data_IF_740521519854
#
_entry.id   IF_740521519854
#
_cell.length_a   1.000
_cell.length_b   1.000
_cell.length_c   1.000
_cell.angle_alpha   90.00
_cell.angle_beta   90.00
_cell.angle_gamma   90.00
#
_symmetry.space_group_name_H-M   'P 1'
#
loop_
_entity.id
_entity.type
_entity.pdbx_description
1 polymer ?
#
# COMPACT_ATOMS: atom_id res chain seq x y z
N UNK A 1 -45.07 37.60 -17.69
CA UNK A 1 -44.62 37.31 -16.41
C UNK A 1 -43.35 37.85 -16.05
N UNK A 2 -42.84 38.48 -14.99
CA UNK A 2 -41.34 38.81 -14.68
C UNK A 2 -40.54 37.35 -14.77
N UNK A 3 -39.40 37.93 -15.64
CA UNK A 3 -38.09 37.17 -14.91
C UNK A 3 -37.21 37.06 -13.77
N UNK A 4 -37.95 35.99 -12.77
CA UNK A 4 -36.56 36.24 -11.94
C UNK A 4 -35.08 36.04 -12.02
N UNK A 5 -34.03 37.15 -11.52
CA UNK A 5 -33.08 36.70 -11.75
C UNK A 5 -32.68 35.67 -10.92
N UNK A 6 -31.45 34.68 -11.57
CA UNK A 6 -30.91 33.69 -10.89
C UNK A 6 -29.89 33.68 -9.88
N UNK A 7 -29.57 33.19 -8.81
CA UNK A 7 -28.61 33.36 -8.20
C UNK A 7 -27.57 32.26 -8.64
N UNK A 8 -26.32 33.31 -8.61
CA UNK A 8 -25.36 32.86 -8.78
C UNK A 8 -24.68 31.04 -8.52
N UNK A 9 -24.16 30.48 -9.04
CA UNK A 9 -24.12 29.14 -8.79
C UNK A 9 -22.62 28.64 -7.69
N UNK A 10 -22.75 28.14 -6.43
CA UNK A 10 -21.90 28.04 -5.48
C UNK A 10 -20.88 27.48 -5.61
N UNK A 11 -19.48 28.37 -5.22
CA UNK A 11 -17.97 27.51 -5.70
C UNK A 11 -17.40 27.22 -4.67
N UNK A 12 -16.89 26.04 -4.71
CA UNK A 12 -16.40 25.38 -3.62
C UNK A 12 -14.95 25.74 -3.92
N UNK A 13 -14.12 25.98 -2.81
CA UNK A 13 -12.66 25.97 -2.80
C UNK A 13 -11.82 24.49 -1.58
N UNK A 14 -11.38 23.63 -1.99
CA UNK A 14 -10.58 23.36 -3.35
C UNK A 14 -12.17 22.57 -3.85
N UNK A 15 -12.17 22.40 -5.40
CA UNK A 15 -13.68 22.07 -5.97
C UNK A 15 -13.91 20.74 -6.12
N UNK A 16 -13.11 19.79 -5.79
CA UNK A 16 -12.44 18.70 -5.88
C UNK A 16 -11.60 18.03 -5.23
N UNK A 17 -10.70 16.61 -4.59
CA UNK A 17 -9.72 16.21 -4.64
C UNK A 17 -9.85 14.83 -4.57
N UNK A 18 -8.77 14.22 -5.00
CA UNK A 18 -8.45 13.00 -4.67
C UNK A 18 -7.10 13.05 -3.37
N UNK A 19 -7.30 12.79 -1.98
CA UNK A 19 -6.44 12.97 -1.00
C UNK A 19 -5.87 11.11 -0.79
N UNK A 20 -4.80 11.21 0.02
CA UNK A 20 -4.37 9.96 0.67
C UNK A 20 -5.06 10.30 1.82
N UNK A 21 -4.35 8.42 2.39
CA UNK A 21 -4.61 7.82 3.21
C UNK A 21 -4.80 8.66 4.91
N UNK A 22 -5.49 9.45 5.85
CA UNK A 22 -5.12 10.31 6.73
C UNK A 22 -5.17 11.64 6.48
N UNK A 23 -4.71 12.35 5.25
CA UNK A 23 -5.07 13.44 4.77
C UNK A 23 -6.60 14.14 5.01
N UNK A 24 -6.42 15.77 5.27
CA UNK A 24 -7.41 15.84 5.55
C UNK A 24 -7.94 17.50 4.22
N UNK A 25 -8.81 17.92 4.07
CA UNK A 25 -9.14 18.88 3.41
C UNK A 25 -10.25 19.43 4.00
N UNK A 26 -9.68 20.89 3.98
CA UNK A 26 -11.14 22.19 4.55
C UNK A 26 -11.29 23.06 3.50
N UNK A 27 -12.65 22.53 3.11
CA UNK A 27 -13.68 22.98 1.83
C UNK A 27 -14.27 24.30 2.48
N UNK A 28 -13.88 25.50 1.48
CA UNK A 28 -15.06 26.36 1.91
C UNK A 28 -15.69 26.59 0.70
N UNK A 29 -16.95 27.35 0.95
CA UNK A 29 -18.30 27.70 -0.21
C UNK A 29 -18.74 29.14 -0.60
N UNK A 30 -18.32 29.58 -1.54
CA UNK A 30 -18.49 31.02 -1.61
C UNK A 30 -20.01 31.30 -2.66
N UNK A 31 -20.70 32.15 -2.47
CA UNK A 31 -21.36 32.62 -3.88
C UNK A 31 -21.67 33.99 -3.65
N UNK A 32 -21.47 34.60 -5.14
CA UNK A 32 -20.84 36.00 -5.26
C UNK A 32 -21.91 36.85 -5.44
N UNK A 33 -23.48 36.40 -5.39
CA UNK A 33 -24.81 36.88 -5.00
C UNK A 33 -24.58 36.98 -3.94
N UNK A 34 -25.19 38.51 -3.49
CA UNK A 34 -24.74 39.21 -2.00
C UNK A 34 -26.15 38.62 -1.09
N UNK A 35 -26.04 38.50 0.13
CA UNK A 35 -26.91 38.10 0.90
C UNK A 35 -28.08 36.68 0.86
N UNK A 36 -27.33 35.78 -0.49
CA UNK A 36 -27.47 34.41 -0.64
C UNK A 36 -26.96 33.48 0.23
N UNK A 37 -27.76 32.64 1.09
CA UNK A 37 -27.96 32.27 1.78
C UNK A 37 -27.36 30.16 1.02
N UNK A 38 -26.36 29.76 1.33
CA UNK A 38 -25.91 28.51 0.99
C UNK A 38 -26.14 27.09 1.98
N UNK A 39 -26.66 26.49 1.21
CA UNK A 39 -27.06 24.95 1.63
C UNK A 39 -26.41 24.38 1.02
N UNK A 40 -26.12 23.01 1.77
CA UNK A 40 -25.49 22.03 1.24
C UNK A 40 -25.88 20.36 1.68
N UNK A 41 -25.34 19.61 1.68
CA UNK A 41 -25.22 17.90 1.83
C UNK A 41 -23.95 17.39 1.55
N UNK A 42 -23.90 16.37 2.16
CA UNK A 42 -22.69 15.68 2.12
C UNK A 42 -22.71 14.38 1.89
N UNK A 43 -24.09 13.87 1.66
CA UNK A 43 -24.15 12.40 1.02
C UNK A 43 -24.60 12.00 -0.67
N UNK A 44 -24.12 13.45 -1.18
CA UNK A 44 -24.81 13.74 -2.84
C UNK A 44 -26.22 13.40 -2.83
N UNK A 45 -26.73 13.75 -2.05
CA UNK A 45 -28.52 14.27 -2.84
C UNK A 45 -28.36 15.72 -2.63
N UNK A 46 -29.31 16.05 -3.50
CA UNK A 46 -29.48 17.59 -3.96
C UNK A 46 -30.15 18.59 -2.95
N UNK A 47 -29.61 19.43 -2.57
CA UNK A 47 -29.40 20.12 -1.28
C UNK A 47 -30.80 21.07 -1.71
N UNK A 48 -31.97 21.19 -0.81
CA UNK A 48 -32.85 22.26 -0.64
C UNK A 48 -32.76 23.04 0.55
N UNK A 49 -33.76 24.09 0.50
CA UNK A 49 -33.62 25.24 2.13
C UNK A 49 -34.13 24.53 3.15
N UNK A 50 -34.41 23.18 3.24
CA UNK A 50 -34.11 22.47 4.76
C UNK A 50 -32.95 21.78 4.93
N UNK A 51 -31.70 21.81 3.69
CA UNK A 51 -30.79 21.29 4.36
C UNK A 51 -30.06 22.25 5.23
N UNK A 52 -28.66 21.32 5.56
CA UNK A 52 -27.64 22.26 6.63
C UNK A 52 -27.00 23.35 5.89
N UNK A 53 -27.31 24.69 6.48
CA UNK A 53 -26.86 25.98 6.07
C UNK A 53 -25.60 26.05 6.39
N UNK A 54 -24.35 26.38 5.27
CA UNK A 54 -23.15 26.72 5.06
C UNK A 54 -22.50 28.07 5.98
N UNK A 55 -22.00 27.64 7.03
CA UNK A 55 -21.73 28.81 8.04
C UNK A 55 -20.29 28.90 8.45
N UNK A 56 -19.24 27.67 8.34
CA UNK A 56 -17.37 27.61 8.31
C UNK A 56 -17.22 26.49 6.94
N UNK A 57 -16.10 26.36 7.23
CA UNK A 57 -15.19 25.66 6.25
C UNK A 57 -15.67 23.75 6.79
N UNK A 58 -15.54 22.94 5.56
CA UNK A 58 -16.03 21.73 6.04
C UNK A 58 -14.82 21.15 6.01
N UNK A 59 -14.49 20.49 7.67
CA UNK A 59 -13.21 19.58 6.88
C UNK A 59 -13.66 18.07 6.72
N UNK A 60 -13.09 17.41 5.55
CA UNK A 60 -12.83 16.53 4.76
C UNK A 60 -11.96 15.45 5.35
N UNK A 61 -12.34 14.30 5.76
CA UNK A 61 -11.41 13.26 6.49
C UNK A 61 -11.95 11.84 5.88
N UNK A 62 -12.35 11.79 5.12
CA UNK A 62 -13.20 10.71 4.07
C UNK A 62 -13.62 10.90 2.99
N UNK A 63 -13.73 9.33 2.03
CA UNK A 63 -14.61 9.93 0.95
C UNK A 63 -16.10 10.53 0.67
N UNK A 64 -16.51 11.58 0.10
CA UNK A 64 -17.24 12.63 0.55
C UNK A 64 -17.60 13.44 -1.05
N UNK A 65 -19.25 13.30 -1.24
CA UNK A 65 -19.69 13.96 -2.25
C UNK A 65 -20.44 15.05 -1.68
N UNK A 66 -20.11 16.58 -1.48
CA UNK A 66 -20.40 17.76 -1.27
C UNK A 66 -21.18 18.36 -2.50
N UNK A 67 -22.49 18.61 -2.39
CA UNK A 67 -23.47 19.43 -3.06
C UNK A 67 -23.89 20.75 -2.73
N UNK A 68 -23.78 22.18 -3.43
CA UNK A 68 -24.19 22.89 -2.65
C UNK A 68 -25.37 23.92 -3.48
N UNK A 69 -26.17 24.70 -3.05
CA UNK A 69 -27.22 25.25 -3.35
C UNK A 69 -26.97 26.78 -3.04
N UNK A 70 -27.63 27.76 -3.66
CA UNK A 70 -27.48 29.06 -3.32
C UNK A 70 -29.29 29.40 -3.33
N UNK A 71 -29.86 30.10 -2.40
CA UNK A 71 -30.68 30.34 -2.04
C UNK A 71 -31.21 32.06 -1.62
N UNK A 72 -31.83 32.88 -1.96
CA UNK A 72 -32.44 34.51 -2.14
C UNK A 72 -33.38 34.41 -2.64
N UNK A 73 -34.07 35.53 -1.56
CA UNK A 73 -35.78 35.58 -1.60
C UNK A 73 -36.02 36.59 -2.75
N UNK A 74 -36.74 36.23 -3.56
CA UNK A 74 -37.35 37.18 -5.01
C UNK A 74 -36.31 36.54 -5.54
N UNK A 75 -35.47 35.87 -5.85
CA UNK A 75 -34.51 34.93 -6.84
C UNK A 75 -34.66 33.97 -7.43
N UNK A 76 -34.10 33.29 -8.48
CA UNK A 76 -34.02 31.74 -8.50
C UNK A 76 -33.20 30.79 -7.88
N UNK A 77 -33.39 30.06 -7.09
CA UNK A 77 -32.61 29.26 -6.76
C UNK A 77 -31.31 29.48 -8.15
N UNK A 78 -29.85 29.11 -7.03
CA UNK A 78 -28.52 28.99 -7.87
C UNK A 78 -28.97 27.18 -8.84
N UNK A 79 -27.84 26.71 -9.95
CA UNK A 79 -27.76 25.38 -9.92
C UNK A 79 -27.17 25.12 -8.38
N UNK A 80 -27.21 23.47 -8.63
CA UNK A 80 -26.22 23.24 -7.44
C UNK A 80 -25.10 22.99 -8.57
N UNK A 81 -24.08 23.16 -7.35
CA UNK A 81 -22.26 23.01 -7.57
C UNK A 81 -22.23 21.36 -6.86
N UNK A 82 -21.43 20.68 -7.32
CA UNK A 82 -20.99 19.65 -6.46
C UNK A 82 -19.06 19.58 -6.58
N UNK A 83 -18.44 19.01 -5.53
CA UNK A 83 -17.24 18.87 -5.41
C UNK A 83 -17.16 17.37 -4.38
N UNK A 84 -16.39 16.54 -5.47
CA UNK A 84 -16.10 15.26 -4.61
C UNK A 84 -14.56 15.31 -4.41
N UNK A 85 -14.32 14.42 -3.25
CA UNK A 85 -13.43 14.33 -2.24
C UNK A 85 -13.52 12.61 -2.59
N UNK A 86 -12.08 11.99 -3.30
CA UNK A 86 -12.33 10.67 -3.13
C UNK A 86 -10.85 10.16 -2.04
N UNK A 87 -10.53 8.92 -1.79
CA UNK A 87 -9.36 8.41 -1.30
C UNK A 87 -9.03 7.26 -1.72
N UNK A 88 -8.06 6.73 -1.64
CA UNK A 88 -7.48 5.43 -2.46
C UNK A 88 -8.17 4.39 -1.61
N UNK A 89 -8.61 3.45 -2.76
CA UNK A 89 -9.32 1.90 -2.17
C UNK A 89 -9.52 0.97 -2.91
N UNK A 90 -9.29 -0.09 -2.40
CA UNK A 90 -9.14 -1.57 -3.03
C UNK A 90 -10.44 -1.90 -3.85
N UNK A 91 -9.86 -1.58 -5.17
CA UNK A 91 -11.12 -1.78 -6.05
C UNK A 91 -12.18 -3.31 -5.59
N UNK A 92 -13.18 -3.35 -5.72
CA UNK A 92 -14.36 -4.83 -5.38
C UNK A 92 -15.04 -4.46 -6.76
N UNK A 93 -15.33 -6.01 -7.19
CA UNK A 93 -16.13 -6.24 -8.29
C UNK A 93 -17.58 -5.23 -8.21
N UNK A 94 -18.18 -5.10 -9.70
CA UNK A 94 -19.18 -4.72 -9.68
C UNK A 94 -20.24 -5.35 -9.65
N UNK A 95 -20.35 -6.92 -9.46
CA UNK A 95 -21.17 -7.74 -8.84
C UNK A 95 -21.18 -8.46 -7.80
N UNK A 96 -21.84 -8.59 -6.90
CA UNK A 96 -21.97 -8.78 -5.62
C UNK A 96 -21.92 -10.41 -5.64
N UNK A 97 -22.86 -11.59 -6.50
CA UNK A 97 -22.42 -12.69 -6.32
C UNK A 97 -22.42 -13.58 -7.64
N UNK A 98 -21.78 -15.12 -7.54
CA UNK A 98 -22.13 -16.04 -8.06
C UNK A 98 -22.58 -16.88 -8.12
N UNK A 99 -22.81 -17.72 -8.92
CA UNK A 99 -23.74 -19.08 -8.92
C UNK A 99 -22.91 -20.36 -9.68
N UNK A 100 -21.56 -20.63 -9.72
CA UNK A 100 -20.61 -21.18 -10.75
C UNK A 100 -19.66 -21.45 -10.57
N UNK A 101 -18.67 -21.64 -10.34
CA UNK A 101 -17.28 -21.35 -9.95
C UNK A 101 -17.18 -20.65 -8.48
N UNK A 102 -16.01 -21.59 -7.88
CA UNK A 102 -16.16 -21.01 -6.38
C UNK A 102 -14.68 -21.46 -5.67
N UNK A 103 -13.75 -20.47 -4.69
CA UNK A 103 -12.83 -20.64 -4.49
C UNK A 103 -12.93 -21.57 -2.47
N UNK A 104 -12.05 -22.47 -2.66
CA UNK A 104 -12.28 -23.38 -1.19
C UNK A 104 -11.92 -22.73 -0.29
N UNK A 105 -10.43 -22.91 -0.95
CA UNK A 105 -9.67 -22.93 -0.15
C UNK A 105 -8.02 -22.23 -0.47
N UNK A 106 -6.91 -21.60 0.17
CA UNK A 106 -5.99 -20.63 -0.01
C UNK A 106 -4.56 -21.11 0.97
N UNK A 107 -3.72 -21.43 0.50
CA UNK A 107 -2.52 -21.85 1.32
C UNK A 107 -1.11 -21.23 0.62
N UNK A 108 -0.59 -20.80 1.94
CA UNK A 108 0.58 -20.18 1.25
C UNK A 108 1.49 -20.39 2.53
N UNK A 109 2.77 -21.11 1.82
CA UNK A 109 4.02 -21.45 2.78
C UNK A 109 5.44 -20.56 2.13
N UNK A 110 6.26 -19.93 3.48
CA UNK A 110 7.64 -19.77 2.67
C UNK A 110 8.68 -20.37 3.33
N UNK A 111 8.03 -22.22 3.51
CA UNK A 111 9.22 -23.05 3.85
C UNK A 111 9.32 -23.40 5.14
N UNK A 112 8.81 -22.35 6.04
CA UNK A 112 8.98 -21.86 7.55
C UNK A 112 7.66 -21.98 8.08
N UNK A 113 6.58 -21.14 7.95
CA UNK A 113 5.42 -20.51 8.23
C UNK A 113 4.59 -20.93 6.94
N UNK A 114 3.63 -21.60 7.67
CA UNK A 114 2.59 -22.71 6.83
C UNK A 114 0.94 -21.71 7.27
N UNK A 115 0.47 -20.70 5.85
CA UNK A 115 -0.55 -20.57 6.50
C UNK A 115 -2.04 -21.37 5.11
N UNK A 116 -3.20 -21.81 5.93
CA UNK A 116 -4.09 -22.14 5.42
C UNK A 116 -5.69 -21.33 5.68
N UNK A 117 -6.21 -20.84 4.74
CA UNK A 117 -7.76 -20.64 4.78
C UNK A 117 -8.62 -21.57 4.26
N UNK A 118 -9.28 -21.95 4.93
CA UNK A 118 -10.32 -22.53 3.97
C UNK A 118 -11.66 -22.48 4.25
N UNK A 119 -12.87 -22.65 3.62
CA UNK A 119 -14.29 -22.46 3.61
C UNK A 119 -14.34 -20.93 3.28
N UNK A 120 -13.51 -20.70 2.47
CA UNK A 120 -13.43 -19.69 1.50
C UNK A 120 -15.36 -19.17 0.92
N UNK A 121 -15.33 -19.93 -0.31
CA UNK A 121 -16.83 -20.05 -0.38
C UNK A 121 -17.38 -21.42 -0.13
N UNK A 122 -18.54 -21.61 -0.55
CA UNK A 122 -18.85 -22.94 -0.66
C UNK A 122 -19.76 -23.46 -1.64
N UNK A 123 -21.04 -24.21 -1.54
CA UNK A 123 -21.98 -24.88 -2.73
C UNK A 123 -23.00 -23.81 -2.53
N UNK A 124 -23.17 -23.22 -1.81
CA UNK A 124 -23.99 -22.91 -1.18
C UNK A 124 -24.54 -21.15 -1.96
N UNK A 125 -25.23 -21.14 -2.92
CA UNK A 125 -25.78 -19.91 -3.72
C UNK A 125 -26.68 -19.18 -3.08
N UNK A 126 -26.87 -17.51 -3.50
CA UNK A 126 -26.02 -16.63 -4.02
C UNK A 126 -24.43 -16.87 -3.21
N UNK A 127 -22.82 -16.80 -3.96
CA UNK A 127 -22.12 -16.53 -3.00
C UNK A 127 -21.36 -15.26 -2.89
N UNK A 128 -20.74 -14.47 -2.32
CA UNK A 128 -20.24 -13.22 -2.62
C UNK A 128 -18.74 -13.74 -3.63
N UNK A 129 -18.94 -12.64 -4.73
CA UNK A 129 -18.00 -12.42 -5.76
C UNK A 129 -16.49 -12.20 -4.53
N UNK A 130 -16.84 -11.25 -3.82
CA UNK A 130 -15.55 -10.58 -2.93
C UNK A 130 -15.84 -11.31 -1.62
N UNK A 131 -14.61 -11.64 -1.18
CA UNK A 131 -14.78 -11.90 0.77
C UNK A 131 -13.10 -10.88 1.27
N UNK A 132 -13.56 -10.20 1.83
CA UNK A 132 -12.88 -9.81 2.48
C UNK A 132 -12.46 -10.45 4.04
N UNK A 133 -11.24 -11.25 4.02
CA UNK A 133 -10.52 -11.80 4.98
C UNK A 133 -9.51 -11.35 5.74
N UNK A 134 -9.18 -10.23 5.80
CA UNK A 134 -8.28 -9.22 6.18
C UNK A 134 -7.73 -9.40 7.69
N UNK A 135 -8.88 -9.78 8.71
CA UNK A 135 -8.79 -10.43 9.54
C UNK A 135 -7.50 -11.80 9.99
N UNK A 136 -7.23 -12.41 8.79
CA UNK A 136 -6.66 -13.32 8.54
C UNK A 136 -5.16 -12.97 7.98
N UNK A 137 -4.03 -13.55 9.06
CA UNK A 137 -2.78 -13.24 8.36
C UNK A 137 -1.74 -13.73 8.39
N UNK A 138 -1.13 -13.84 6.86
CA UNK A 138 -0.21 -14.23 6.71
C UNK A 138 0.97 -13.32 6.70
N UNK A 139 1.68 -14.61 7.66
CA UNK A 139 3.07 -13.56 8.33
C UNK A 139 4.52 -14.23 7.53
N UNK A 140 5.62 -13.42 7.27
CA UNK A 140 6.45 -14.11 6.60
C UNK A 140 7.97 -12.71 6.49
N UNK A 141 8.35 -12.87 6.41
CA UNK A 141 9.54 -11.74 5.86
C UNK A 141 10.24 -11.14 4.69
N UNK A 142 10.40 -10.11 5.13
CA UNK A 142 11.18 -9.45 3.34
C UNK A 142 11.96 -10.51 2.53
N UNK A 143 11.90 -10.23 1.76
CA UNK A 143 13.32 -11.04 0.84
C UNK A 143 12.65 -12.58 0.71
N UNK A 144 11.79 -13.16 1.69
CA UNK A 144 10.85 -14.46 1.53
C UNK A 144 10.38 -15.06 0.16
N UNK A 145 10.53 -16.51 -0.22
CA UNK A 145 9.94 -16.88 -1.51
C UNK A 145 8.44 -17.50 -1.02
N UNK A 146 7.81 -17.16 -1.23
CA UNK A 146 6.36 -17.52 -1.10
C UNK A 146 5.48 -18.54 -2.12
N UNK A 147 5.09 -20.01 -1.76
CA UNK A 147 4.41 -20.79 -2.52
C UNK A 147 2.79 -20.83 -2.38
N UNK A 148 2.16 -20.25 -3.49
CA UNK A 148 0.69 -19.94 -3.23
C UNK A 148 0.17 -21.37 -3.55
N UNK A 149 -0.99 -21.79 -3.13
CA UNK A 149 -1.90 -22.72 -3.43
C UNK A 149 -3.30 -22.25 -3.70
N UNK A 150 -3.87 -22.98 -4.49
CA UNK A 150 -5.67 -22.29 -4.58
C UNK A 150 -6.33 -23.71 -4.62
N UNK A 151 -7.41 -24.12 -4.18
CA UNK A 151 -8.21 -25.32 -4.10
C UNK A 151 -9.63 -24.48 -4.59
N UNK A 152 -10.20 -24.31 -6.02
CA UNK A 152 -11.44 -24.11 -6.75
C UNK A 152 -12.26 -25.20 -6.75
N UNK A 153 -13.74 -25.42 -7.17
CA UNK A 153 -14.50 -26.61 -7.44
C UNK A 153 -14.16 -26.29 -9.13
N UNK A 154 -14.70 -27.27 -9.81
CA UNK A 154 -14.45 -27.52 -11.17
C UNK A 154 -13.21 -26.92 -12.11
N UNK A 155 -13.54 -27.30 -13.14
CA UNK A 155 -11.98 -27.51 -14.45
C UNK A 155 -11.71 -25.67 -15.03
N UNK A 156 -10.73 -25.42 -15.73
CA UNK A 156 -11.30 -23.85 -16.12
C UNK A 156 -10.80 -22.77 -16.05
N UNK A 157 -10.50 -22.71 -15.02
CA UNK A 157 -9.76 -20.91 -14.33
C UNK A 157 -8.30 -21.04 -13.64
N UNK A 158 -8.50 -19.55 -14.12
CA UNK A 158 -7.04 -18.89 -13.82
C UNK A 158 -6.54 -18.44 -12.25
N UNK A 159 -5.81 -18.24 -11.58
CA UNK A 159 -5.39 -18.25 -10.04
C UNK A 159 -4.46 -16.63 -10.65
N UNK A 160 -4.49 -16.09 -9.59
CA UNK A 160 -3.85 -14.98 -9.52
C UNK A 160 -3.74 -14.67 -8.29
N UNK A 161 -2.45 -13.71 -7.69
CA UNK A 161 -1.79 -13.54 -6.44
C UNK A 161 -1.25 -11.93 -6.88
N UNK A 162 -1.38 -10.57 -5.97
CA UNK A 162 -1.57 -9.29 -5.84
C UNK A 162 -1.14 -8.93 -5.19
N UNK A 163 0.13 -8.28 -4.69
CA UNK A 163 0.67 -7.61 -3.55
C UNK A 163 0.43 -6.44 -3.75
N UNK A 164 0.22 -5.15 -2.82
CA UNK A 164 0.41 -3.96 -3.09
C UNK A 164 1.26 -3.65 -2.29
N UNK A 165 2.53 -3.32 -2.76
CA UNK A 165 3.76 -2.92 -2.15
C UNK A 165 4.16 -1.28 -1.72
N UNK A 166 3.07 -0.91 -2.22
CA UNK A 166 3.47 0.52 -2.25
C UNK A 166 2.18 1.45 -1.58
N UNK A 167 1.60 0.16 -0.63
CA UNK A 167 0.12 0.93 0.16
C UNK A 167 -0.81 1.75 -0.36
N UNK A 168 -0.34 2.16 -1.94
CA UNK A 168 -1.68 3.11 -2.30
C UNK A 168 -2.71 2.80 -2.59
N UNK A 169 -3.48 1.45 -2.63
CA UNK A 169 -4.93 0.65 -2.51
C UNK A 169 -5.14 0.45 -3.88
N UNK A 170 -4.15 0.51 -4.49
CA UNK A 170 -3.65 -0.21 -6.24
C UNK A 170 -3.03 -1.67 -6.13
N UNK A 171 -3.57 -2.16 -7.40
CA UNK A 171 -2.61 -3.35 -7.61
C UNK A 171 -1.95 -2.97 -9.08
N UNK A 172 -1.16 -2.75 -9.05
CA UNK A 172 0.28 -2.24 -10.67
C UNK A 172 0.06 -3.65 -11.53
N UNK A 173 -0.33 -3.64 -12.53
CA UNK A 173 0.00 -4.69 -13.37
C UNK A 173 0.96 -4.18 -14.35
N UNK A 174 2.10 -4.20 -14.19
CA UNK A 174 3.29 -3.85 -14.86
C UNK A 174 4.08 -4.80 -15.64
N UNK A 175 3.65 -5.75 -17.07
CA UNK A 175 4.63 -6.78 -17.49
C UNK A 175 5.83 -5.77 -18.42
N UNK A 176 6.58 -6.65 -18.58
CA UNK A 176 7.66 -6.37 -19.50
C UNK A 176 7.49 -6.70 -20.74
N UNK A 177 8.60 -6.47 -21.71
CA UNK A 177 8.51 -6.87 -22.84
C UNK A 177 8.23 -8.35 -23.23
N UNK A 178 8.99 -9.15 -22.06
CA UNK A 178 9.02 -10.44 -22.42
C UNK A 178 7.43 -10.89 -22.06
N UNK A 179 6.26 -10.01 -21.43
CA UNK A 179 5.06 -10.54 -20.78
C UNK A 179 5.35 -10.68 -19.21
N UNK A 180 6.48 -11.25 -18.82
CA UNK A 180 6.59 -11.16 -17.20
C UNK A 180 6.10 -9.69 -16.70
N UNK A 181 5.50 -9.99 -15.43
CA UNK A 181 5.17 -9.34 -14.38
C UNK A 181 6.17 -8.91 -13.62
N UNK A 182 6.74 -7.39 -13.75
CA UNK A 182 7.18 -6.48 -12.57
C UNK A 182 6.92 -5.40 -11.97
N UNK A 183 5.32 -5.76 -11.95
CA UNK A 183 4.62 -4.84 -11.01
C UNK A 183 3.91 -5.97 -9.38
N UNK A 184 2.45 -5.58 -8.97
CA UNK A 184 1.99 -6.20 -8.21
C UNK A 184 1.48 -6.97 -7.98
N UNK A 185 1.36 -7.72 -9.59
CA UNK A 185 0.59 -9.07 -9.88
C UNK A 185 1.65 -9.80 -9.57
N UNK A 186 2.06 -10.72 -8.45
CA UNK A 186 3.31 -11.28 -8.29
C UNK A 186 3.33 -13.22 -8.16
N UNK A 187 2.13 -13.46 -9.02
CA UNK A 187 1.86 -14.62 -9.30
C UNK A 187 0.61 -15.16 -9.94
N UNK A 188 0.69 -15.92 -11.15
CA UNK A 188 -0.43 -15.94 -12.15
C UNK A 188 -0.21 -17.00 -12.76
N UNK A 189 -1.53 -17.99 -13.06
CA UNK A 189 -1.38 -18.79 -14.82
C UNK A 189 -2.39 -18.04 -15.46
N UNK A 190 -2.09 -17.67 -16.73
CA UNK A 190 -3.22 -16.85 -17.52
C UNK A 190 -3.60 -17.78 -18.96
N UNK A 191 -4.62 -17.66 -19.65
CA UNK A 191 -4.83 -18.58 -20.54
C UNK A 191 -4.72 -17.26 -21.93
N UNK A 192 -3.93 -17.72 -23.02
CA UNK A 192 -4.17 -16.91 -23.86
C UNK A 192 -5.27 -17.01 -24.67
N UNK A 193 -5.88 -16.68 -25.83
CA UNK A 193 -6.82 -16.61 -26.69
C UNK A 193 -6.33 -16.91 -28.20
N UNK A 194 -5.24 -17.26 -27.99
CA UNK A 194 -4.82 -17.47 -29.37
C UNK A 194 -4.81 -18.46 -29.81
N UNK A 195 -5.20 -19.53 -30.27
CA UNK A 195 -5.40 -20.72 -30.60
C UNK A 195 -5.30 -21.84 -29.81
N UNK A 196 -5.92 -21.98 -28.90
CA UNK A 196 -5.82 -23.06 -28.41
C UNK A 196 -4.73 -23.19 -27.38
N UNK A 197 -3.70 -23.05 -27.52
CA UNK A 197 -2.66 -23.04 -26.49
C UNK A 197 -2.62 -22.91 -25.25
N UNK A 198 -2.17 -23.14 -23.92
CA UNK A 198 -2.13 -23.21 -22.75
C UNK A 198 -1.52 -21.62 -22.40
N UNK A 199 -1.74 -20.67 -21.64
CA UNK A 199 -1.38 -19.50 -21.00
C UNK A 199 -0.28 -20.23 -20.44
N UNK A 200 0.84 -18.78 -20.29
CA UNK A 200 2.12 -18.85 -19.44
C UNK A 200 1.52 -18.22 -17.92
N UNK A 201 2.37 -18.69 -17.21
CA UNK A 201 2.74 -18.00 -15.96
C UNK A 201 3.91 -17.49 -15.71
N UNK A 202 3.30 -16.01 -14.52
CA UNK A 202 4.12 -15.57 -13.97
C UNK A 202 6.01 -15.88 -14.14
N UNK A 203 6.41 -17.31 -14.31
CA UNK A 203 7.71 -17.48 -14.61
C UNK A 203 8.38 -17.43 -15.97
N UNK A 204 7.53 -16.74 -16.61
CA UNK A 204 7.10 -17.51 -18.56
C UNK A 204 6.99 -18.53 -19.34
N UNK A 205 6.92 -19.81 -17.82
CA UNK A 205 6.73 -21.16 -18.51
C UNK A 205 5.39 -20.98 -19.16
N UNK A 206 4.94 -21.57 -20.23
CA UNK A 206 4.31 -22.72 -20.61
C UNK A 206 3.22 -24.24 -19.55
N UNK A 207 2.38 -23.51 -18.89
CA UNK A 207 1.35 -24.09 -18.35
C UNK A 207 0.24 -24.46 -19.36
N UNK A 208 -0.46 -25.64 -18.96
CA UNK A 208 -1.54 -26.14 -19.51
C UNK A 208 -2.45 -25.69 -18.62
N UNK A 209 -3.68 -25.09 -19.09
CA UNK A 209 -5.43 -24.31 -18.84
C UNK A 209 -5.33 -24.90 -17.63
N UNK A 210 -5.55 -26.31 -17.45
CA UNK A 210 -5.99 -27.17 -16.43
C UNK A 210 -4.67 -27.13 -15.56
N UNK A 211 -4.68 -26.15 -14.76
CA UNK A 211 -4.30 -25.93 -13.45
C UNK A 211 -5.91 -26.69 -12.69
N UNK A 212 -5.72 -27.63 -12.60
CA UNK A 212 -7.03 -28.82 -11.89
C UNK A 212 -7.53 -28.31 -10.90
N UNK A 213 -8.49 -28.35 -10.27
CA UNK A 213 -9.00 -27.69 -8.60
C UNK A 213 -7.83 -27.64 -7.72
N UNK A 214 -6.51 -28.41 -8.07
CA UNK A 214 -5.62 -28.28 -6.92
C UNK A 214 -4.75 -27.59 -7.63
N UNK A 215 -4.45 -25.97 -8.13
CA UNK A 215 -3.86 -25.68 -8.73
C UNK A 215 -2.41 -24.64 -7.76
N UNK A 216 -1.72 -25.70 -7.70
CA UNK A 216 0.01 -24.89 -7.12
C UNK A 216 0.20 -23.57 -8.25
N UNK A 217 0.19 -22.10 -7.48
CA UNK A 217 0.51 -21.58 -7.79
C UNK A 217 2.26 -20.69 -7.99
N UNK A 218 2.41 -20.46 -9.36
CA UNK A 218 4.05 -19.88 -9.50
C UNK A 218 4.81 -19.62 -8.22
N UNK A 219 6.17 -19.88 -7.60
CA UNK A 219 6.47 -19.31 -6.56
C UNK A 219 6.74 -18.10 -6.87
N UNK A 220 6.69 -16.61 -6.12
CA UNK A 220 7.55 -15.49 -6.11
C UNK A 220 8.06 -14.79 -4.96
N UNK A 221 9.18 -14.10 -4.85
CA UNK A 221 10.19 -13.61 -4.12
C UNK A 221 9.51 -12.17 -3.91
N UNK A 222 9.10 -12.04 -2.67
CA UNK A 222 9.00 -10.68 -1.59
C UNK A 222 10.25 -9.50 -1.62
N UNK A 223 10.14 -8.82 -2.26
CA UNK A 223 11.38 -7.68 -2.37
C UNK A 223 11.88 -7.61 -1.11
N UNK A 224 13.23 -7.71 -0.80
CA UNK A 224 14.02 -7.46 0.19
C UNK A 224 14.00 -6.08 0.74
N UNK A 225 13.74 -4.92 0.34
CA UNK A 225 13.66 -3.73 0.83
C UNK A 225 11.67 -3.80 1.39
N UNK A 226 11.31 -4.32 1.46
CA UNK A 226 9.94 -4.15 2.23
C UNK A 226 10.14 -3.80 4.12
N UNK A 227 9.39 -2.58 4.20
CA UNK A 227 9.41 -2.50 5.79
C UNK A 227 8.59 -3.37 6.69
N UNK A 228 8.94 -3.46 7.66
CA UNK A 228 7.71 -4.66 8.66
C UNK A 228 6.20 -3.79 8.83
N UNK A 229 5.33 -4.95 8.60
CA UNK A 229 4.04 -4.02 9.20
C UNK A 229 2.98 -4.81 7.88
N UNK A 230 2.20 -4.29 7.92
CA UNK A 230 1.06 -4.98 7.36
C UNK A 230 0.85 -4.73 5.87
N UNK A 231 0.23 -5.13 4.73
CA UNK A 231 0.06 -5.31 3.13
C UNK A 231 -0.93 -5.74 3.18
N UNK A 232 -1.74 -5.36 1.94
CA UNK A 232 -2.57 -6.32 0.93
C UNK A 232 -2.05 -6.86 0.42
N UNK A 233 -2.31 -8.35 0.86
CA UNK A 233 -2.38 -9.54 -0.41
C UNK A 233 -3.98 -10.25 -1.00
N UNK A 234 -3.76 -10.26 -2.16
CA UNK A 234 -5.07 -10.84 -2.88
C UNK A 234 -4.97 -11.67 -3.75
N UNK A 235 -6.03 -13.01 -3.49
CA UNK A 235 -5.78 -13.76 -4.10
C UNK A 235 -7.16 -13.89 -5.18
N UNK A 236 -7.24 -14.03 -6.68
CA UNK A 236 -8.01 -14.18 -7.39
C UNK A 236 -8.26 -15.55 -8.18
N UNK A 237 -9.98 -15.83 -8.27
CA UNK A 237 -9.62 -16.97 -9.39
C UNK A 237 -10.72 -16.54 -10.21
N UNK A 238 -10.20 -16.28 -11.53
CA UNK A 238 -10.83 -15.68 -12.98
C UNK A 238 -11.05 -16.81 -14.02
N UNK A 239 -11.62 -16.42 -15.35
CA UNK A 239 -11.68 -16.67 -16.60
C UNK A 239 -10.44 -16.69 -17.06
N UNK A 240 -10.33 -15.37 -17.40
CA UNK A 240 -8.73 -15.00 -17.96
C UNK A 240 -8.49 -13.23 -18.08
N UNK A 241 -8.80 -12.88 -17.07
CA UNK A 241 -8.19 -11.50 -16.65
C UNK A 241 -7.51 -11.18 -15.95
N UNK A 242 -6.21 -10.52 -15.96
CA UNK A 242 -5.14 -9.93 -15.25
C UNK A 242 -6.02 -8.67 -14.62
N UNK A 243 -6.58 -8.36 -14.76
CA UNK A 243 -7.40 -7.18 -13.78
C UNK A 243 -7.82 -7.48 -12.49
N UNK A 244 -7.35 -6.73 -11.49
CA UNK A 244 -7.61 -7.41 -10.08
C UNK A 244 -8.87 -7.05 -9.41
N UNK A 245 -9.97 -6.46 -9.99
CA UNK A 245 -10.97 -6.74 -9.97
C UNK A 245 -12.17 -7.43 -10.72
N UNK A 246 -11.04 -8.79 -11.23
CA UNK A 246 -12.03 -9.59 -12.05
C UNK A 246 -12.34 -9.15 -13.19
N UNK A 247 -12.93 -9.48 -14.25
CA UNK A 247 -12.93 -9.18 -15.60
C UNK A 247 -14.23 -8.88 -16.09
N UNK A 248 -14.67 -7.73 -16.44
CA UNK A 248 -16.01 -6.87 -16.81
C UNK A 248 -16.26 -7.40 -18.12
N UNK A 249 -15.79 -7.91 -18.84
CA UNK A 249 -16.01 -8.44 -20.39
C UNK A 249 -17.89 -8.64 -20.09
N UNK A 250 -17.70 -8.99 -21.53
CA UNK A 250 -19.36 -9.30 -21.27
C UNK A 250 -19.32 -10.68 -21.82
N UNK A 251 -20.04 -11.83 -21.55
CA UNK A 251 -19.74 -12.92 -21.62
C UNK A 251 -18.50 -13.72 -20.92
N UNK A 252 -17.54 -13.11 -20.58
CA UNK A 252 -16.49 -13.73 -19.42
C UNK A 252 -16.43 -12.64 -18.22
N UNK A 253 -17.11 -12.36 -17.84
CA UNK A 253 -17.55 -11.27 -16.33
C UNK A 253 -17.19 -12.51 -15.04
N UNK A 254 -16.46 -12.27 -14.09
CA UNK A 254 -16.31 -12.86 -13.20
C UNK A 254 -17.25 -13.35 -12.68
N UNK A 255 -18.56 -12.66 -12.35
CA UNK A 255 -19.68 -13.15 -11.69
C UNK A 255 -20.45 -14.09 -12.47
N UNK A 256 -20.29 -13.56 -13.96
CA UNK A 256 -21.13 -14.97 -14.58
C UNK A 256 -20.80 -16.61 -15.03
N UNK A 257 -19.08 -16.02 -15.13
CA UNK A 257 -18.39 -16.80 -15.64
C UNK A 257 -17.89 -18.35 -13.80
N UNK A 258 -18.46 -17.25 -12.75
CA UNK A 258 -17.73 -17.65 -11.62
C UNK A 258 -16.73 -17.44 -11.14
N UNK A 259 -16.23 -16.99 -9.95
CA UNK A 259 -15.04 -16.70 -9.26
C UNK A 259 -14.83 -16.11 -8.32
N UNK A 260 -13.48 -15.83 -7.72
CA UNK A 260 -13.65 -15.11 -6.09
C UNK A 260 -12.47 -14.38 -6.50
N UNK A 261 -12.59 -13.02 -5.54
CA UNK A 261 -11.43 -12.22 -5.30
C UNK A 261 -11.13 -12.55 -3.44
N UNK A 262 -10.42 -12.63 -2.93
CA UNK A 262 -10.51 -12.70 -1.61
C UNK A 262 -9.11 -12.03 -1.32
N UNK A 263 -9.36 -11.18 -0.17
CA UNK A 263 -8.42 -10.05 0.30
C UNK A 263 -7.78 -10.68 1.88
N UNK A 264 -6.42 -11.13 1.78
CA UNK A 264 -5.83 -11.03 3.62
C UNK A 264 -4.72 -10.08 3.82
N UNK A 265 -4.21 -10.13 5.10
CA UNK A 265 -2.95 -9.38 5.64
C UNK A 265 -2.03 -10.07 5.33
N UNK A 266 -1.14 -9.59 4.58
CA UNK A 266 0.54 -9.86 4.24
C UNK A 266 1.38 -9.43 5.79
N UNK A 267 1.86 -9.73 6.51
CA UNK A 267 2.58 -9.50 7.73
C UNK A 267 3.72 -9.48 7.43
N UNK A 268 4.57 -8.58 7.38
CA UNK A 268 6.13 -8.25 6.68
C UNK A 268 6.42 -8.12 8.43
N UNK A 269 7.10 -9.34 9.27
CA UNK A 269 7.92 -9.64 10.44
C UNK A 269 8.73 -8.65 10.80
N UNK A 270 8.84 -7.75 11.34
CA UNK A 270 10.23 -7.00 11.79
C UNK A 270 11.04 -7.87 11.76
N UNK A 271 11.97 -8.28 11.05
CA UNK A 271 13.48 -9.02 10.96
C UNK A 271 14.05 -9.12 12.46
N UNK A 272 13.58 -10.44 13.20
CA UNK A 272 14.60 -10.38 14.54
C UNK A 272 15.95 -9.81 13.86
N UNK A 273 16.31 -8.60 14.16
CA UNK A 273 17.69 -8.24 14.19
C UNK A 273 17.74 -9.41 15.59
N UNK A 274 17.79 -10.62 15.40
CA UNK A 274 18.86 -11.68 16.10
C UNK A 274 19.96 -10.45 15.84
N UNK A 275 20.06 -10.45 17.39
CA UNK A 275 21.83 -9.61 17.68
C UNK A 275 22.29 -10.74 17.87
N UNK A 276 22.84 -11.42 16.65
CA UNK A 276 23.78 -12.25 16.16
C UNK A 276 24.39 -11.90 17.44
N UNK A 277 24.42 -12.94 18.25
CA UNK A 277 25.62 -12.66 19.35
C UNK A 277 26.96 -11.57 18.72
N UNK A 278 26.74 -10.44 18.64
CA UNK A 278 28.10 -9.33 18.14
C UNK A 278 28.83 -10.40 19.50
N UNK A 279 29.79 -11.05 18.86
CA UNK A 279 31.07 -11.98 19.06
C UNK A 279 31.67 -10.70 19.44
N UNK A 280 32.06 -10.37 20.59
CA UNK A 280 32.41 -8.87 21.18
C UNK A 280 33.50 -8.64 20.18
N UNK A 281 33.21 -7.79 18.61
CA UNK A 281 34.15 -7.33 18.03
C UNK A 281 34.77 -6.02 18.96
N UNK A 282 36.04 -6.18 19.28
CA UNK A 282 36.27 -5.60 20.52
C UNK A 282 36.47 -4.18 19.49
N UNK A 283 35.29 -3.22 20.55
CA UNK A 283 34.59 -1.71 20.22
C UNK A 283 35.37 -0.88 20.24
N UNK A 284 36.39 -0.61 19.43
CA UNK A 284 37.45 0.51 19.55
C UNK A 284 36.85 1.51 20.37
N UNK A 285 37.59 1.61 21.32
CA UNK A 285 37.44 2.78 22.37
C UNK A 285 38.32 3.94 22.14
N UNK A 286 37.80 5.49 22.62
CA UNK A 286 38.94 6.63 22.76
C UNK A 286 38.79 6.52 24.09
N UNK A 287 40.25 6.94 24.43
CA UNK A 287 40.42 7.17 25.99
C UNK A 287 41.61 8.24 25.92
N UNK A 288 41.20 9.76 26.71
CA UNK A 288 41.90 11.09 26.54
C UNK A 288 42.90 10.53 28.24
N UNK A 289 43.84 10.52 27.20
CA UNK A 289 45.18 10.60 28.39
C UNK A 289 45.71 12.36 28.49
N UNK A 290 46.90 12.14 29.41
CA UNK A 290 47.98 13.24 29.22
C UNK A 290 48.54 13.38 27.54
N UNK A 291 47.93 14.26 26.91
CA UNK A 291 48.82 15.13 26.01
C UNK A 291 47.94 14.70 24.58
N UNK A 292 47.34 13.69 24.51
CA UNK A 292 46.55 12.93 23.69
C UNK A 292 45.33 12.04 24.15
N UNK A 293 44.76 11.49 22.73
CA UNK A 293 43.71 10.31 22.65
C UNK A 293 44.56 8.68 22.49
N UNK A 294 44.88 8.19 23.62
CA UNK A 294 44.66 6.19 23.30
C UNK A 294 43.83 5.93 22.41
N UNK A 295 43.99 4.55 21.69
CA UNK A 295 42.97 3.96 20.59
C UNK A 295 42.95 3.00 21.27
N UNK A 296 42.41 1.81 21.58
CA UNK A 296 42.18 0.41 22.10
C UNK A 296 41.07 0.03 20.86
N UNK A 297 41.47 -1.60 20.47
CA UNK A 297 40.40 -1.80 19.71
C UNK A 297 40.97 -2.45 18.35
N UNK A 298 39.77 -2.16 17.34
CA UNK A 298 39.90 -2.54 16.00
C UNK A 298 40.53 -0.89 15.10
N UNK A 299 41.42 -1.52 14.15
CA UNK A 299 41.61 -0.26 13.18
C UNK A 299 40.84 0.55 12.50
N UNK A 300 40.79 1.74 12.48
CA UNK A 300 39.18 2.58 11.54
C UNK A 300 39.59 4.14 11.45
N UNK A 301 38.89 5.22 11.02
CA UNK A 301 39.45 5.76 10.67
C UNK A 301 38.93 6.66 11.78
N UNK A 302 39.63 7.64 12.76
CA UNK A 302 39.44 8.54 13.49
C UNK A 302 38.98 10.15 13.50
N UNK A 303 37.81 10.57 12.80
CA UNK A 303 37.62 11.55 12.44
C UNK A 303 37.27 12.60 14.05
N UNK A 304 38.31 13.98 14.58
CA UNK A 304 38.31 14.30 15.97
C UNK A 304 38.02 16.02 15.47
N UNK A 305 37.07 16.24 16.45
CA UNK A 305 36.74 17.16 16.62
C UNK A 305 36.49 18.67 17.55
N UNK A 306 36.90 19.50 17.32
CA UNK A 306 36.93 20.61 18.64
C UNK A 306 35.92 20.84 19.51
N UNK A 307 35.84 21.19 21.02
CA UNK A 307 34.79 21.43 21.60
C UNK A 307 33.51 22.51 20.77
N UNK A 308 33.70 23.07 19.55
CA UNK A 308 33.17 23.83 18.56
C UNK A 308 32.43 22.99 17.69
N UNK A 309 32.60 21.75 17.77
CA UNK A 309 32.33 20.80 16.43
C UNK A 309 33.34 21.14 14.93
N UNK A 310 34.13 21.77 15.03
CA UNK A 310 35.14 21.84 13.95
C UNK A 310 36.33 20.45 13.61
N UNK A 311 36.22 20.04 12.81
CA UNK A 311 36.97 18.71 12.08
C UNK A 311 38.50 18.91 12.55
N UNK A 312 39.70 18.92 13.28
CA UNK A 312 41.12 19.15 13.19
C UNK A 312 41.59 18.35 12.95
N UNK A 313 41.48 16.37 13.23
CA UNK A 313 42.50 15.65 12.55
C UNK A 313 40.96 14.69 11.85
N UNK A 314 41.71 14.02 11.00
CA UNK A 314 40.99 12.31 10.14
C UNK A 314 42.63 11.65 10.22
N UNK A 315 42.14 11.16 10.81
CA UNK A 315 43.42 9.87 10.76
C UNK A 315 42.92 8.21 11.46
N UNK A 316 43.64 7.41 9.90
CA UNK A 316 44.13 6.08 10.18
C UNK A 316 44.27 5.70 11.41
N UNK A 317 44.35 4.32 12.25
CA UNK A 317 44.03 4.38 13.90
C UNK A 317 44.13 2.98 13.72
N UNK A 318 45.12 2.55 14.95
CA UNK A 318 45.20 0.83 14.72
C UNK A 318 45.05 0.66 16.78
N UNK A 319 44.82 -0.35 16.84
CA UNK A 319 45.02 -0.86 18.11
C UNK A 319 46.25 -0.23 18.70
N UNK A 320 46.30 0.41 20.30
CA UNK A 320 47.33 0.96 20.77
C UNK A 320 48.42 2.62 19.96
N UNK A 321 47.10 2.76 19.07
CA UNK A 321 47.92 3.92 18.43
C UNK A 321 47.40 5.41 19.49
N UNK A 322 48.46 6.35 19.86
CA UNK A 322 48.49 7.30 20.12
C UNK A 322 48.14 8.48 19.10
N UNK A 323 46.93 9.84 19.37
CA UNK A 323 46.94 10.78 18.75
C UNK A 323 47.40 12.17 19.83
N UNK A 324 48.66 12.72 19.67
CA UNK A 324 48.83 13.65 20.25
C UNK A 324 47.56 15.24 20.21
N UNK A 325 47.60 15.68 21.25
CA UNK A 325 46.03 16.54 21.41
C UNK A 325 46.48 17.53 22.32
N UNK A 326 46.29 18.94 22.41
CA UNK A 326 46.47 19.96 23.79
C UNK A 326 45.21 19.39 24.47
N UNK A 327 45.13 19.89 25.81
CA UNK A 327 44.56 19.74 27.32
C UNK A 327 43.16 19.83 26.47
N UNK A 328 41.84 19.98 26.39
CA UNK A 328 40.68 19.94 25.68
C UNK A 328 39.64 18.82 25.74
N UNK A 329 38.19 19.17 25.16
CA UNK A 329 37.35 18.84 25.08
C UNK A 329 37.36 18.06 23.39
N UNK A 330 36.80 16.49 23.20
CA UNK A 330 37.16 16.35 22.05
C UNK A 330 35.65 15.30 21.55
N UNK A 331 35.31 15.82 20.52
CA UNK A 331 34.48 14.11 20.00
C UNK A 331 35.35 13.88 18.62
N UNK A 332 35.17 12.08 19.09
CA UNK A 332 36.10 11.66 17.44
C UNK A 332 34.71 10.48 17.63
N UNK A 333 34.84 10.87 16.00
CA UNK A 333 34.05 9.41 15.43
C UNK A 333 34.35 8.60 14.63
N UNK A 334 34.12 7.58 14.35
CA UNK A 334 34.27 6.38 13.95
C UNK A 334 33.31 5.55 13.06
N UNK A 335 32.73 6.07 11.70
CA UNK A 335 32.05 5.31 11.23
C UNK A 335 30.59 6.34 12.08
N UNK A 336 29.87 5.48 12.20
CA UNK A 336 28.84 5.57 12.87
C UNK A 336 28.76 5.69 14.14
N UNK A 337 30.13 5.32 15.29
CA UNK A 337 30.11 5.58 16.69
C UNK A 337 30.88 6.70 17.19
N UNK A 338 30.20 7.32 18.26
CA UNK A 338 30.72 8.99 18.77
C UNK A 338 31.20 8.47 19.98
N UNK A 339 32.42 9.19 20.38
CA UNK A 339 33.17 9.21 21.86
C UNK A 339 33.52 10.59 22.15
N UNK A 340 33.22 10.87 23.26
CA UNK A 340 33.05 12.32 23.98
C UNK A 340 34.57 11.78 24.86
N UNK A 341 35.79 12.93 24.65
CA UNK A 341 37.29 12.45 25.14
C UNK A 341 37.52 13.45 25.60
N UNK A 342 38.15 13.61 27.21
CA UNK A 342 38.77 14.86 27.80
C UNK A 342 39.93 14.40 27.86
N UNK A 343 41.02 15.36 27.10
CA UNK A 343 42.44 15.15 27.01
C UNK A 343 42.95 15.58 28.08
N UNK A 344 43.80 15.27 29.24
CA UNK A 344 44.88 16.34 30.26
C UNK A 344 45.78 16.76 30.28
#
# INVERSE_FOLDING_TARGET
GEILEQVETPVFDPAGARLEEGETSEVTITCSTPDAVIYYTLDGTMPNAQSEVYTEPILVSSAVTIKAIAIKEGMTNSKVATAEFTYPAYCTPDYESNHTRYLTSISVTDGTNEFTSSQIQTAKTPRPVYVDKTDEIISTKAGATLNPSTVWNFEWMHAYVYVDYNKDKEFDITLNADGNNEGELVSYTFYSEDGGADGTNSLGDQKKNNVGANGALPRFILPENLSAGDYRIRFKIDWNSLAPCGSVISGNHIASNGGAIVDFTLRIESGDVAVKDVQDVPKTTFTGVTGGIMVQGQDCTANIYDGQGRLIIKKAVTNGSFVSLSAGFYIVRNGKDNAKVIVK
#
